data_IF_152639179428
#
_entry.id   IF_152639179428
#
_cell.length_a   1.000
_cell.length_b   1.000
_cell.length_c   1.000
_cell.angle_alpha   90.00
_cell.angle_beta   90.00
_cell.angle_gamma   90.00
#
_symmetry.space_group_name_H-M   'P 1'
#
loop_
_entity.id
_entity.type
_entity.pdbx_description
1 polymer ?
#
# COMPACT_ATOMS: atom_id res chain seq x y z
N UNK A 1 6.25 -6.85 14.17
CA UNK A 1 5.52 -5.81 14.90
C UNK A 1 4.44 -6.02 13.91
N UNK A 2 2.89 -5.72 14.22
CA UNK A 2 1.67 -5.54 13.91
C UNK A 2 1.50 -4.61 13.01
N UNK A 3 1.04 -4.45 11.57
CA UNK A 3 0.36 -3.31 10.92
C UNK A 3 -0.62 -3.08 11.53
N UNK A 4 -0.95 -1.86 12.08
CA UNK A 4 -2.11 -1.65 12.79
C UNK A 4 -2.68 -0.37 11.68
N UNK A 5 -4.38 -0.23 11.59
CA UNK A 5 -4.56 -0.09 10.32
C UNK A 5 -4.80 1.83 10.52
N UNK A 6 -4.17 2.38 11.82
CA UNK A 6 -3.91 3.68 11.50
C UNK A 6 -2.12 4.14 10.56
N UNK A 7 -1.31 2.99 11.03
CA UNK A 7 0.02 3.01 10.56
C UNK A 7 -0.41 2.83 9.35
N UNK A 8 -1.30 2.12 8.16
CA UNK A 8 -1.50 2.35 6.91
C UNK A 8 -2.34 2.92 6.32
N UNK A 9 -3.28 3.73 6.85
CA UNK A 9 -3.65 4.95 7.10
C UNK A 9 -2.79 6.02 6.65
N UNK A 10 -1.97 6.46 7.57
CA UNK A 10 -1.24 7.34 7.26
C UNK A 10 -0.45 7.33 6.61
N UNK A 11 0.59 6.15 6.33
CA UNK A 11 1.21 5.78 5.07
C UNK A 11 1.00 6.16 3.27
N UNK A 12 -0.87 5.81 3.62
CA UNK A 12 -1.15 5.93 2.13
C UNK A 12 -1.33 7.32 1.84
N UNK A 13 -2.05 8.08 3.02
CA UNK A 13 -2.10 9.46 2.99
C UNK A 13 -0.86 10.72 2.24
N UNK A 14 0.26 10.03 3.32
CA UNK A 14 1.58 10.40 3.01
C UNK A 14 1.79 10.66 1.52
N UNK A 15 1.91 9.65 1.18
CA UNK A 15 1.74 9.06 -0.40
C UNK A 15 0.78 9.73 -1.04
N UNK A 16 -0.12 9.82 -1.09
CA UNK A 16 -1.21 10.95 -1.52
C UNK A 16 -0.76 12.45 -1.88
N UNK A 17 -0.83 12.81 -0.16
CA UNK A 17 -0.36 14.27 -0.47
C UNK A 17 1.06 14.45 -1.07
N UNK A 18 1.86 13.53 -1.11
CA UNK A 18 3.39 13.80 -1.98
C UNK A 18 2.77 13.60 -3.47
N UNK A 19 1.89 12.80 -4.08
CA UNK A 19 1.37 13.04 -5.60
C UNK A 19 0.21 14.16 -5.44
N UNK A 20 -0.33 15.01 -5.09
CA UNK A 20 -1.40 16.17 -5.25
C UNK A 20 0.19 17.19 -5.15
N UNK A 21 1.21 17.27 -4.85
CA UNK A 21 2.01 18.37 -4.10
C UNK A 21 2.79 18.43 -6.09
N UNK A 22 3.07 17.55 -6.61
CA UNK A 22 2.98 17.40 -7.98
C UNK A 22 2.68 18.36 -9.17
N UNK A 23 1.38 19.25 -8.76
CA UNK A 23 0.70 20.39 -9.69
C UNK A 23 0.74 21.39 -8.79
N UNK A 24 1.57 21.87 -7.45
CA UNK A 24 1.58 22.88 -6.71
C UNK A 24 2.53 23.65 -7.67
N UNK A 25 2.36 25.00 -7.08
CA UNK A 25 2.79 26.38 -7.64
C UNK A 25 4.06 26.21 -7.43
N UNK A 26 4.88 26.58 -7.79
CA UNK A 26 6.26 26.95 -6.89
C UNK A 26 7.09 25.58 -6.47
N UNK A 27 6.70 24.14 -6.73
CA UNK A 27 7.08 23.15 -6.58
C UNK A 27 8.19 22.41 -7.36
N UNK A 28 9.24 22.16 -7.22
CA UNK A 28 10.27 21.57 -8.54
C UNK A 28 10.22 20.28 -8.15
N UNK A 29 10.36 19.46 -9.67
CA UNK A 29 10.26 17.85 -9.88
C UNK A 29 11.26 17.42 -9.03
N UNK A 30 12.50 18.20 -8.49
CA UNK A 30 13.64 17.35 -7.53
C UNK A 30 12.98 17.14 -6.12
N UNK A 31 12.79 18.20 -6.15
CA UNK A 31 11.92 17.92 -4.76
C UNK A 31 10.44 17.20 -4.36
N UNK A 32 9.55 16.81 -5.51
CA UNK A 32 8.52 15.83 -5.58
C UNK A 32 9.13 14.57 -5.60
N UNK A 33 9.84 14.37 -6.26
CA UNK A 33 10.62 12.98 -6.96
C UNK A 33 11.31 12.74 -5.77
N UNK A 34 11.71 13.00 -4.86
CA UNK A 34 12.61 13.14 -3.07
C UNK A 34 11.37 12.48 -2.42
N UNK A 35 10.27 13.51 -2.45
CA UNK A 35 9.44 12.85 -1.26
C UNK A 35 8.56 12.03 -1.67
N UNK A 36 8.03 11.89 -2.74
CA UNK A 36 7.24 10.28 -3.71
C UNK A 36 8.12 9.24 -3.16
N UNK A 37 9.49 9.24 -3.18
CA UNK A 37 10.38 8.58 -2.40
C UNK A 37 10.54 7.80 -1.24
N UNK A 38 10.30 9.19 -0.48
CA UNK A 38 10.08 8.47 1.11
C UNK A 38 9.07 8.38 1.20
N UNK A 39 7.98 8.63 0.58
CA UNK A 39 6.23 7.64 0.88
C UNK A 39 6.40 6.44 0.57
N UNK A 40 6.99 5.86 -0.82
CA UNK A 40 7.00 4.72 -1.28
C UNK A 40 7.85 4.04 -0.21
N UNK A 41 9.11 4.55 0.61
CA UNK A 41 10.02 3.81 1.46
C UNK A 41 8.50 3.18 2.52
N UNK A 42 8.61 4.14 3.23
CA UNK A 42 6.91 3.63 4.22
C UNK A 42 5.84 3.15 4.17
N UNK A 43 5.87 2.98 2.65
CA UNK A 43 4.52 2.22 2.14
C UNK A 43 5.13 0.41 1.83
N UNK A 44 6.40 0.69 1.17
CA UNK A 44 7.18 -0.49 1.52
C UNK A 44 7.56 -1.08 2.53
N UNK A 45 7.87 -0.34 3.86
CA UNK A 45 8.06 -1.06 5.63
C UNK A 45 6.91 -1.58 6.01
N UNK A 46 5.94 -1.02 5.84
CA UNK A 46 3.87 -1.21 5.88
C UNK A 46 3.80 -2.86 5.17
N UNK A 47 4.18 -2.84 4.06
CA UNK A 47 4.02 -4.40 3.01
C UNK A 47 5.05 -5.46 3.41
N UNK A 48 6.14 -4.74 3.90
CA UNK A 48 6.77 -5.88 4.48
C UNK A 48 6.40 -6.14 5.60
N UNK A 49 5.98 -5.67 6.47
CA UNK A 49 5.27 -5.77 7.88
C UNK A 49 4.26 -5.94 8.10
N UNK A 50 3.60 -6.28 6.96
CA UNK A 50 2.30 -7.24 6.69
C UNK A 50 1.97 -8.78 6.99
N UNK A 51 2.21 -9.20 8.29
CA UNK A 51 2.30 -10.82 8.60
C UNK A 51 0.75 -11.26 8.49
N UNK A 52 1.00 -12.49 7.74
CA UNK A 52 -0.29 -13.16 7.55
C UNK A 52 -0.61 -13.41 9.15
N UNK A 53 -1.83 -13.85 9.04
CA UNK A 53 -2.21 -14.06 11.01
C UNK A 53 -2.78 -15.50 10.68
N UNK A 54 -1.68 -16.94 10.83
CA UNK A 54 -1.95 -17.80 10.15
C UNK A 54 -3.44 -18.60 11.25
N UNK A 55 -4.20 -18.53 10.23
CA UNK A 55 -5.82 -19.29 10.32
C UNK A 55 -5.62 -20.68 9.78
N UNK A 56 -6.24 -21.74 10.02
CA UNK A 56 -6.92 -23.04 9.66
C UNK A 56 -8.12 -22.94 8.24
N UNK A 57 -6.87 -23.78 7.69
CA UNK A 57 -7.69 -24.70 6.02
C UNK A 57 -7.84 -23.69 5.01
N UNK A 58 -9.31 -23.08 5.46
CA UNK A 58 -10.23 -22.15 4.39
C UNK A 58 -9.72 -20.65 4.39
N UNK A 59 -9.02 -20.07 5.92
CA UNK A 59 -8.46 -18.61 5.87
C UNK A 59 -6.98 -19.17 5.04
N UNK A 60 -6.42 -20.31 4.98
CA UNK A 60 -5.37 -20.11 4.23
C UNK A 60 -5.05 -19.98 2.57
N UNK A 61 -6.38 -20.22 1.69
CA UNK A 61 -6.41 -20.08 0.53
C UNK A 61 -6.41 -18.35 0.25
N UNK A 62 -7.41 -17.70 1.29
CA UNK A 62 -7.47 -16.03 1.60
C UNK A 62 -6.55 -15.71 1.50
N UNK A 63 -5.78 -15.78 2.72
CA UNK A 63 -4.18 -15.59 2.82
C UNK A 63 -3.19 -15.69 1.64
N UNK A 64 -3.27 -17.00 0.84
CA UNK A 64 -1.95 -16.89 0.58
C UNK A 64 -2.47 -16.30 -1.33
N UNK A 65 -3.83 -15.89 -1.80
CA UNK A 65 -4.26 -14.69 -2.44
C UNK A 65 -3.72 -13.23 -2.43
N UNK A 66 -3.93 -12.88 -0.73
CA UNK A 66 -3.67 -11.53 0.28
C UNK A 66 -1.91 -11.52 0.01
N UNK A 67 -1.16 -12.99 0.11
CA UNK A 67 0.08 -12.87 -0.04
C UNK A 67 0.46 -12.36 -1.74
N UNK A 68 -0.13 -13.07 -2.72
CA UNK A 68 0.71 -12.82 -3.55
C UNK A 68 0.32 -11.60 -4.32
N UNK A 69 -0.66 -10.81 -3.95
CA UNK A 69 -1.61 -9.66 -4.11
C UNK A 69 -0.07 -8.51 -3.27
N UNK A 70 0.07 -9.01 -1.94
CA UNK A 70 1.19 -8.40 -1.52
C UNK A 70 2.58 -8.44 -1.94
N UNK A 71 2.71 -9.26 -2.79
CA UNK A 71 4.22 -9.31 -3.26
C UNK A 71 4.25 -8.94 -4.75
N UNK A 72 3.03 -8.60 -5.66
CA UNK A 72 3.02 -8.00 -6.86
C UNK A 72 2.89 -6.41 -6.32
N UNK A 73 2.56 -5.89 -5.57
CA UNK A 73 2.43 -4.67 -4.84
C UNK A 73 3.85 -4.16 -4.14
N UNK A 74 4.60 -4.74 -3.84
CA UNK A 74 6.06 -4.58 -3.03
C UNK A 74 6.83 -4.85 -4.46
N UNK A 75 6.42 -5.35 -5.48
CA UNK A 75 7.52 -5.49 -6.98
C UNK A 75 7.07 -4.49 -7.29
N UNK A 76 5.90 -3.89 -7.41
CA UNK A 76 5.70 -2.23 -8.41
C UNK A 76 5.82 -1.28 -7.36
N UNK A 77 5.89 -1.47 -5.70
CA UNK A 77 6.44 0.15 -4.92
C UNK A 77 7.94 0.26 -5.49
N UNK A 78 8.69 -1.39 -5.67
CA UNK A 78 10.35 -1.67 -6.04
C UNK A 78 10.29 -0.41 -7.51
N UNK A 79 9.46 -1.09 -8.54
CA UNK A 79 9.76 -0.84 -9.69
C UNK A 79 9.53 0.87 -10.00
N UNK A 80 8.80 1.51 -9.35
CA UNK A 80 7.98 2.62 -9.34
C UNK A 80 9.41 3.73 -8.72
N UNK A 81 9.41 3.08 -7.55
CA UNK A 81 10.97 3.45 -7.29
C UNK A 81 12.27 3.86 -8.01
N UNK A 82 12.36 3.60 -8.48
CA UNK A 82 13.56 3.33 -9.49
C UNK A 82 13.09 4.48 -10.44
N UNK A 83 11.85 4.25 -11.16
CA UNK A 83 11.05 5.41 -12.05
C UNK A 83 11.08 6.08 -11.85
N UNK A 84 10.76 6.88 -10.16
CA UNK A 84 10.45 8.17 -9.74
C UNK A 84 11.91 9.07 -10.04
N UNK A 85 13.30 8.58 -10.19
CA UNK A 85 14.63 8.99 -10.41
C UNK A 85 14.94 8.84 -12.20
N UNK A 86 14.66 7.99 -12.71
CA UNK A 86 15.05 7.62 -13.84
C UNK A 86 14.50 8.23 -14.73
N UNK A 87 13.12 8.12 -14.89
CA UNK A 87 12.10 8.69 -16.04
C UNK A 87 11.72 9.96 -16.16
N UNK A 88 12.63 10.61 -17.66
CA UNK A 88 12.48 12.14 -17.40
C UNK A 88 11.04 12.34 -18.18
N UNK A 89 10.24 11.55 -18.10
CA UNK A 89 8.58 12.13 -17.82
C UNK A 89 8.10 12.25 -16.47
N UNK A 90 8.07 12.95 -16.16
CA UNK A 90 7.12 12.73 -14.86
C UNK A 90 5.72 12.67 -14.19
N UNK A 91 4.83 13.47 -15.79
CA UNK A 91 3.81 13.02 -15.61
C UNK A 91 3.50 11.54 -15.72
N UNK A 92 3.68 10.81 -16.44
CA UNK A 92 3.77 9.79 -16.51
C UNK A 92 4.09 8.79 -15.52
N UNK A 93 5.17 9.12 -14.53
CA UNK A 93 5.70 8.47 -13.32
C UNK A 93 4.44 8.75 -12.25
N UNK A 94 3.60 10.04 -12.32
CA UNK A 94 2.51 10.54 -11.32
C UNK A 94 1.25 9.60 -11.70
N UNK A 95 1.10 9.40 -12.97
CA UNK A 95 -0.26 8.59 -13.20
C UNK A 95 0.08 7.72 -12.75
N UNK A 96 1.14 6.60 -12.84
CA UNK A 96 1.64 5.55 -12.13
C UNK A 96 1.57 5.13 -10.76
N UNK A 97 1.93 6.24 -10.39
CA UNK A 97 1.86 6.70 -9.20
C UNK A 97 0.50 6.81 -8.17
N UNK A 98 -0.54 7.49 -8.86
CA UNK A 98 -1.52 7.52 -8.48
C UNK A 98 -2.52 6.07 -8.99
N UNK A 99 -2.27 5.22 -9.70
CA UNK A 99 -3.08 3.28 -9.84
C UNK A 99 -2.62 3.13 -8.72
N UNK A 100 -0.94 2.93 -8.77
CA UNK A 100 -0.26 2.31 -7.33
C UNK A 100 -1.21 2.51 -6.31
N UNK A 101 -1.50 4.35 -5.76
CA UNK A 101 -2.21 4.07 -4.60
C UNK A 101 -3.76 3.83 -4.62
N UNK A 102 -4.55 3.86 -5.35
CA UNK A 102 -5.65 3.03 -5.98
C UNK A 102 -5.57 1.87 -5.23
N UNK A 103 -4.49 0.79 -5.95
CA UNK A 103 -4.61 -0.45 -5.32
C UNK A 103 -3.93 -0.93 -4.50
N UNK A 104 -3.23 -0.04 -3.93
CA UNK A 104 -2.86 0.05 -2.31
C UNK A 104 -4.26 0.22 -1.21
N UNK A 105 -5.03 0.86 -1.77
CA UNK A 105 -5.69 1.48 -0.99
C UNK A 105 -6.71 0.33 -0.77
N UNK A 106 -7.19 -0.53 -2.27
CA UNK A 106 -8.17 -1.59 -2.17
C UNK A 106 -7.37 -2.77 -1.60
N UNK A 107 -6.21 -3.18 -1.45
CA UNK A 107 -5.62 -4.04 -0.33
C UNK A 107 -5.52 -3.72 0.61
N UNK A 108 -5.49 -2.37 1.36
CA UNK A 108 -5.83 -2.34 2.52
C UNK A 108 -7.41 -2.56 2.85
N UNK A 109 -7.99 -2.03 2.25
CA UNK A 109 -9.48 -2.15 2.29
C UNK A 109 -10.20 -3.64 2.62
N UNK A 110 -9.46 -4.62 1.35
CA UNK A 110 -9.53 -6.11 1.64
C UNK A 110 -9.15 -6.50 2.80
N UNK A 111 -7.70 -6.07 3.31
CA UNK A 111 -7.15 -6.37 4.87
C UNK A 111 -8.15 -6.44 5.94
N UNK A 112 -8.87 -5.17 6.11
CA UNK A 112 -9.79 -4.83 7.14
C UNK A 112 -11.17 -5.69 6.74
N UNK A 113 -11.92 -5.73 5.76
CA UNK A 113 -12.75 -6.71 5.41
C UNK A 113 -12.28 -7.90 5.99
N UNK A 114 -11.64 -8.52 5.81
CA UNK A 114 -10.86 -10.12 5.97
C UNK A 114 -10.74 -10.35 7.61
N UNK A 115 -10.25 -8.94 8.22
CA UNK A 115 -10.38 -8.88 9.67
C UNK A 115 -11.67 -9.19 10.04
N UNK A 116 -12.40 -8.02 9.87
CA UNK A 116 -13.90 -7.78 10.08
C UNK A 116 -14.95 -9.13 9.92
N UNK A 117 -14.35 -10.05 8.96
CA UNK A 117 -15.23 -11.41 8.88
C UNK A 117 -14.74 -12.31 9.90
N UNK A 118 -13.34 -12.47 10.12
CA UNK A 118 -12.76 -13.40 11.14
C UNK A 118 -13.83 -12.98 12.53
N UNK A 119 -13.67 -11.79 12.77
CA UNK A 119 -14.18 -11.68 13.92
C UNK A 119 -15.70 -11.74 14.65
N UNK A 120 -16.39 -11.84 13.61
CA UNK A 120 -17.93 -11.92 13.42
C UNK A 120 -18.04 -13.25 13.26
N UNK A 121 -17.22 -14.20 12.58
CA UNK A 121 -17.16 -15.95 13.12
C UNK A 121 -16.71 -16.65 14.31
N UNK A 122 -16.05 -15.70 15.16
CA UNK A 122 -15.46 -16.45 16.08
C UNK A 122 -16.55 -15.96 17.13
N UNK A 123 -17.19 -14.62 17.42
CA UNK A 123 -18.43 -14.42 17.88
C UNK A 123 -20.12 -15.25 18.01
N UNK A 124 -20.03 -15.34 16.33
CA UNK A 124 -21.42 -16.33 16.32
C UNK A 124 -21.43 -17.46 16.63
N UNK A 125 -20.56 -18.19 17.39
CA UNK A 125 -20.37 -19.59 17.78
C UNK A 125 -21.00 -19.96 18.72
N UNK A 126 -21.41 -18.83 19.84
CA UNK A 126 -21.60 -19.52 21.02
C UNK A 126 -23.39 -19.00 21.01
N UNK A 127 -24.20 -20.16 20.37
CA UNK A 127 -25.36 -20.81 20.93
C UNK A 127 -25.67 -21.95 21.22
#
# INVERSE_FOLDING_TARGET
MTVTATGSSAALQGLGQALDAFRRPGATTGQWRWRVRQQLAAVRDLLVAETGSGADGWTAAREVTMLRERNHLLARVGDLGGQVLEQPDADLVHAELHRLLVDLCHHVQRLNDLAYDQVELELGGSE
#
